data_IF_319463619324
#
_entry.id   IF_319463619324
#
_cell.length_a   1.000
_cell.length_b   1.000
_cell.length_c   1.000
_cell.angle_alpha   90.00
_cell.angle_beta   90.00
_cell.angle_gamma   90.00
#
_symmetry.space_group_name_H-M   'P 1'
#
loop_
_entity.id
_entity.type
_entity.pdbx_description
1 polymer ?
#
# COMPACT_ATOMS: atom_id res chain seq x y z
N UNK A 1 -4.51 27.52 4.47
CA UNK A 1 -3.09 26.51 4.89
C UNK A 1 -3.55 25.83 6.51
N UNK A 2 -3.95 24.85 6.40
CA UNK A 2 -4.08 24.19 7.86
C UNK A 2 -2.61 23.66 7.59
N UNK A 3 -1.92 24.34 9.14
CA UNK A 3 -0.32 23.85 9.03
C UNK A 3 -0.96 22.18 9.57
N UNK A 4 -0.22 21.20 9.19
CA UNK A 4 -0.31 19.80 9.40
C UNK A 4 0.46 19.72 10.65
N UNK A 5 0.40 20.18 11.72
CA UNK A 5 1.39 20.40 13.00
C UNK A 5 0.79 18.78 13.57
N UNK A 6 1.80 18.22 13.30
CA UNK A 6 2.04 16.73 14.02
C UNK A 6 1.70 16.68 15.36
N UNK A 7 0.23 16.40 15.84
CA UNK A 7 0.40 16.53 17.56
C UNK A 7 0.88 15.38 18.19
N UNK A 8 2.58 15.66 18.26
CA UNK A 8 2.79 14.62 18.67
C UNK A 8 3.80 15.46 20.19
N UNK A 9 3.08 15.22 21.76
CA UNK A 9 3.72 15.64 22.65
C UNK A 9 5.10 15.47 22.69
N UNK A 10 5.26 13.95 22.49
CA UNK A 10 7.01 13.38 23.03
C UNK A 10 7.17 12.23 21.59
N UNK A 11 8.01 11.67 20.90
CA UNK A 11 8.27 10.42 20.40
C UNK A 11 8.65 9.46 21.09
N UNK A 12 8.31 9.46 22.99
CA UNK A 12 7.99 8.72 24.05
C UNK A 12 7.01 7.42 23.31
N UNK A 13 5.56 8.61 22.60
CA UNK A 13 4.73 7.88 22.63
C UNK A 13 4.50 7.04 20.85
N UNK A 14 5.29 7.03 19.82
CA UNK A 14 5.60 6.32 18.94
C UNK A 14 5.73 4.85 19.25
N UNK A 15 5.55 4.07 18.50
CA UNK A 15 6.03 2.84 18.37
C UNK A 15 7.15 3.06 17.61
N UNK A 16 8.42 2.22 17.82
CA UNK A 16 9.51 1.89 17.66
C UNK A 16 10.02 0.50 17.15
N UNK A 17 9.86 0.30 15.80
CA UNK A 17 9.92 -0.39 14.80
C UNK A 17 11.64 -0.59 14.28
N UNK A 18 12.14 -1.69 14.69
CA UNK A 18 13.50 -2.10 14.30
C UNK A 18 13.77 -2.53 12.86
N UNK A 19 14.45 -2.72 12.05
CA UNK A 19 14.87 -3.11 11.20
C UNK A 19 16.39 -3.71 10.91
N UNK A 20 16.44 -4.69 10.94
CA UNK A 20 17.92 -4.96 10.13
C UNK A 20 17.71 -4.81 8.57
N UNK A 21 18.80 -4.80 8.13
CA UNK A 21 18.67 -4.59 6.21
C UNK A 21 20.61 -5.11 5.94
N UNK A 22 20.48 -5.42 4.72
CA UNK A 22 21.85 -5.94 4.07
C UNK A 22 22.51 -4.48 4.26
N UNK A 23 23.68 -4.21 4.44
CA UNK A 23 24.66 -3.13 4.24
C UNK A 23 24.43 -2.47 2.74
N UNK A 24 24.14 -3.64 1.36
CA UNK A 24 24.31 -2.96 0.41
C UNK A 24 23.02 -2.32 0.12
N UNK A 25 22.22 -2.62 0.93
CA UNK A 25 20.56 -2.27 0.45
C UNK A 25 20.17 -0.73 0.33
N UNK A 26 19.66 0.02 -0.63
CA UNK A 26 19.25 0.73 -0.54
C UNK A 26 18.17 1.76 -0.70
N UNK A 27 17.08 0.64 -1.68
CA UNK A 27 15.83 0.52 -1.29
C UNK A 27 15.21 0.97 -0.13
N UNK A 28 15.06 -0.23 1.06
CA UNK A 28 14.41 -0.60 1.89
C UNK A 28 14.12 0.85 2.68
N UNK A 29 15.09 1.07 2.78
CA UNK A 29 15.14 2.35 4.21
C UNK A 29 14.32 3.45 3.75
N UNK A 30 14.52 4.33 2.07
CA UNK A 30 13.81 4.87 1.71
C UNK A 30 11.72 5.08 2.16
N UNK A 31 12.14 3.71 0.53
CA UNK A 31 10.72 3.27 0.78
C UNK A 31 10.24 3.21 1.64
N UNK A 32 10.42 2.24 3.02
CA UNK A 32 9.55 2.14 4.15
C UNK A 32 9.57 3.66 5.08
N UNK A 33 10.32 4.88 5.26
CA UNK A 33 10.09 6.14 5.02
C UNK A 33 9.02 6.66 4.40
N UNK A 34 8.64 6.77 3.31
CA UNK A 34 7.69 7.14 2.41
C UNK A 34 6.45 6.70 2.78
N UNK A 35 6.41 5.28 3.15
CA UNK A 35 5.33 4.50 3.04
C UNK A 35 4.92 5.30 4.58
N UNK A 36 5.82 4.86 5.61
CA UNK A 36 5.53 5.59 7.02
C UNK A 36 5.41 7.27 7.02
N UNK A 37 5.84 7.60 6.47
CA UNK A 37 4.97 9.53 7.08
C UNK A 37 3.52 9.44 6.77
N UNK A 38 2.87 8.71 5.76
CA UNK A 38 1.33 8.55 6.23
C UNK A 38 1.06 8.47 8.00
N UNK A 39 1.84 8.12 8.78
CA UNK A 39 1.13 7.54 10.17
C UNK A 39 2.57 7.86 11.47
N UNK A 40 3.38 9.06 10.83
CA UNK A 40 4.69 9.71 11.25
C UNK A 40 4.72 9.93 12.71
N UNK A 41 2.95 10.29 12.95
CA UNK A 41 2.58 10.23 14.54
C UNK A 41 2.17 9.50 15.67
N UNK A 42 2.43 7.95 14.77
CA UNK A 42 2.11 6.82 15.31
C UNK A 42 3.00 6.03 15.71
N UNK A 43 4.34 5.83 14.08
CA UNK A 43 5.44 4.92 14.12
C UNK A 43 6.66 5.92 13.80
N UNK A 44 7.55 4.89 14.05
CA UNK A 44 8.93 5.46 13.81
C UNK A 44 9.67 3.84 13.53
N UNK A 45 10.65 4.35 12.48
CA UNK A 45 11.49 2.71 12.05
C UNK A 45 13.09 3.31 12.32
N UNK A 46 13.74 2.42 12.86
CA UNK A 46 15.17 2.32 13.70
C UNK A 46 15.55 1.05 12.29
N UNK A 47 16.93 1.59 11.85
CA UNK A 47 17.98 0.76 10.98
C UNK A 47 19.21 0.13 11.98
N UNK A 48 19.54 -1.27 12.12
CA UNK A 48 20.67 -1.51 11.72
C UNK A 48 21.18 -2.32 10.91
N UNK A 49 22.43 -2.97 10.60
CA UNK A 49 23.53 -3.35 9.24
C UNK A 49 23.80 -4.29 9.37
N UNK A 50 23.43 -5.65 8.52
CA UNK A 50 25.02 -6.63 8.38
C UNK A 50 25.47 -6.64 7.40
N UNK A 51 26.32 -7.43 7.49
CA UNK A 51 27.59 -6.75 5.91
C UNK A 51 27.30 -8.23 5.17
N UNK A 52 26.61 -7.45 4.01
CA UNK A 52 25.93 -8.40 2.91
C UNK A 52 26.30 -7.73 1.67
N UNK A 53 26.79 -8.17 0.70
CA UNK A 53 27.94 -7.61 -0.46
C UNK A 53 27.25 -8.37 -1.88
N UNK A 54 27.32 -9.65 -2.00
CA UNK A 54 27.20 -10.40 -2.92
C UNK A 54 25.90 -11.45 -3.14
N UNK A 55 24.97 -11.79 -3.97
CA UNK A 55 23.80 -12.54 -3.88
C UNK A 55 24.04 -14.03 -4.40
N UNK A 56 25.37 -14.76 -4.38
CA UNK A 56 25.84 -15.53 -4.45
C UNK A 56 25.52 -17.11 -3.33
N UNK A 57 25.24 -18.13 -4.14
CA UNK A 57 25.35 -19.28 -3.15
C UNK A 57 26.61 -19.93 -2.92
N UNK A 58 27.77 -19.42 -3.27
CA UNK A 58 29.17 -19.82 -3.01
C UNK A 58 29.08 -19.83 -1.29
N UNK A 59 29.86 -21.17 -0.34
CA UNK A 59 29.57 -21.43 0.98
C UNK A 59 30.51 -20.48 1.39
N UNK A 60 31.66 -19.56 0.65
CA UNK A 60 32.27 -18.07 1.72
C UNK A 60 31.08 -16.67 1.83
N UNK A 61 29.73 -16.92 1.02
CA UNK A 61 28.59 -15.92 0.53
C UNK A 61 27.92 -16.47 1.57
N UNK A 62 27.62 -17.31 2.37
CA UNK A 62 26.35 -17.77 3.46
C UNK A 62 26.52 -17.55 5.07
N UNK A 63 28.37 -17.87 5.16
CA UNK A 63 28.62 -17.15 5.99
C UNK A 63 28.06 -15.03 6.50
N UNK A 64 28.22 -14.60 5.87
CA UNK A 64 27.07 -13.67 5.54
C UNK A 64 26.35 -13.49 6.84
N UNK A 65 25.20 -14.60 6.87
CA UNK A 65 24.13 -14.88 7.47
C UNK A 65 23.85 -15.56 8.87
N UNK A 66 25.00 -15.87 9.36
CA UNK A 66 25.63 -16.32 10.49
C UNK A 66 24.83 -15.43 11.48
N UNK A 67 23.67 -16.07 12.96
CA UNK A 67 23.14 -15.74 13.48
C UNK A 67 23.31 -14.99 14.63
N UNK A 68 25.07 -14.80 14.93
CA UNK A 68 25.65 -14.26 15.75
C UNK A 68 25.58 -12.43 15.06
N UNK A 69 25.56 -12.64 13.77
CA UNK A 69 25.78 -10.94 12.93
C UNK A 69 24.39 -10.55 13.32
N UNK A 70 23.47 -11.17 13.21
CA UNK A 70 22.03 -10.59 13.74
C UNK A 70 21.89 -10.31 14.97
N UNK A 71 22.06 -11.46 15.57
CA UNK A 71 22.21 -10.66 17.06
C UNK A 71 22.57 -9.44 17.33
N UNK A 72 24.06 -9.25 17.09
CA UNK A 72 24.63 -8.34 17.30
C UNK A 72 23.82 -7.10 16.97
N UNK A 73 23.34 -7.04 15.16
CA UNK A 73 22.50 -5.69 15.28
C UNK A 73 21.08 -5.52 16.03
N UNK A 74 20.57 -6.69 16.03
CA UNK A 74 19.79 -7.19 17.13
C UNK A 74 19.81 -6.09 18.48
N UNK A 75 21.01 -6.51 18.91
CA UNK A 75 21.31 -5.60 20.29
C UNK A 75 21.49 -4.16 20.54
N UNK A 76 21.77 -3.76 19.10
CA UNK A 76 22.15 -2.27 18.77
C UNK A 76 20.82 -1.74 18.89
N UNK A 77 19.49 -2.27 17.83
CA UNK A 77 18.67 -2.03 17.96
C UNK A 77 17.59 -2.13 19.03
N UNK A 78 17.57 -3.36 20.02
CA UNK A 78 17.38 -2.94 21.36
C UNK A 78 18.08 -1.60 22.32
N UNK A 79 19.11 -1.44 22.18
CA UNK A 79 19.71 -0.45 23.01
C UNK A 79 18.87 1.07 22.77
N UNK A 80 18.22 1.25 21.40
CA UNK A 80 17.26 2.37 21.37
C UNK A 80 15.63 2.19 21.53
N UNK A 81 16.00 0.99 22.33
CA UNK A 81 14.00 1.04 22.87
C UNK A 81 13.38 0.65 21.83
N UNK A 82 13.38 -0.32 20.40
CA UNK A 82 12.36 -0.47 19.57
C UNK A 82 11.08 -1.75 20.30
N UNK A 83 10.38 -1.43 20.07
CA UNK A 83 8.94 -2.87 20.03
C UNK A 83 9.06 -3.95 19.39
N UNK A 84 9.41 -4.16 18.52
CA UNK A 84 9.90 -4.96 17.62
C UNK A 84 11.01 -5.12 17.00
N UNK A 85 11.86 -6.61 16.24
CA UNK A 85 12.69 -6.61 15.33
C UNK A 85 12.47 -7.20 13.86
N UNK A 86 12.41 -6.88 12.93
CA UNK A 86 12.41 -7.31 11.56
C UNK A 86 13.54 -7.30 10.57
N UNK A 87 13.79 -8.19 10.13
CA UNK A 87 14.71 -8.55 9.24
C UNK A 87 14.27 -8.81 7.73
N UNK A 88 14.79 -7.46 7.12
CA UNK A 88 14.71 -7.09 5.74
C UNK A 88 15.52 -8.15 4.63
N UNK A 89 15.57 -9.35 4.70
CA UNK A 89 15.97 -9.56 3.98
C UNK A 89 15.69 -11.69 3.64
N UNK A 90 15.79 -12.32 2.85
CA UNK A 90 15.41 -13.67 2.97
C UNK A 90 16.74 -14.25 3.73
N UNK A 91 16.69 -14.94 4.14
CA UNK A 91 17.88 -16.16 4.99
C UNK A 91 17.57 -17.79 4.74
N UNK A 92 16.03 -18.07 4.20
CA UNK A 92 15.84 -19.36 4.06
C UNK A 92 16.55 -19.70 2.75
N UNK A 93 16.27 -19.08 1.69
CA UNK A 93 16.40 -18.95 0.22
C UNK A 93 17.95 -19.89 -0.22
N UNK A 94 18.52 -19.22 0.41
CA UNK A 94 20.29 -19.13 0.45
C UNK A 94 21.30 -20.29 1.69
N UNK A 95 20.07 -20.35 2.86
CA UNK A 95 20.73 -21.52 3.65
C UNK A 95 20.75 -22.99 3.09
N UNK A 96 19.67 -23.41 2.05
CA UNK A 96 19.22 -24.49 2.16
C UNK A 96 18.11 -25.22 3.06
N UNK A 97 17.78 -24.33 4.00
CA UNK A 97 16.96 -24.78 4.91
C UNK A 97 15.68 -23.62 5.09
N UNK A 98 15.32 -23.74 3.82
CA UNK A 98 14.12 -22.77 3.70
C UNK A 98 13.33 -21.87 4.73
N UNK A 99 12.45 -21.88 4.78
CA UNK A 99 11.62 -21.25 6.01
C UNK A 99 12.06 -20.87 7.55
N UNK A 100 12.78 -22.69 7.80
CA UNK A 100 13.00 -22.73 9.28
C UNK A 100 14.06 -22.17 9.54
N UNK A 101 15.59 -21.28 8.50
CA UNK A 101 16.50 -20.48 8.80
C UNK A 101 15.47 -19.33 9.78
N UNK A 102 14.55 -18.70 8.97
CA UNK A 102 14.25 -17.67 9.24
C UNK A 102 13.54 -17.71 10.73
N UNK A 103 13.18 -19.26 11.05
CA UNK A 103 12.37 -19.08 12.14
C UNK A 103 13.88 -19.30 13.70
N UNK A 104 14.79 -20.19 12.87
CA UNK A 104 15.78 -19.66 14.19
C UNK A 104 16.49 -18.10 14.45
N UNK A 105 16.36 -17.55 13.39
CA UNK A 105 16.66 -15.87 13.16
C UNK A 105 15.94 -15.11 14.17
N UNK A 106 14.12 -15.60 14.17
CA UNK A 106 13.15 -15.14 14.78
C UNK A 106 13.75 -15.29 16.38
N UNK A 107 13.94 -16.42 16.73
CA UNK A 107 14.23 -17.10 18.21
C UNK A 107 15.64 -16.44 18.57
N UNK A 108 16.64 -16.41 18.35
CA UNK A 108 17.73 -16.46 18.33
C UNK A 108 17.79 -14.59 18.67
N UNK A 109 16.72 -13.80 17.70
CA UNK A 109 16.93 -12.43 18.22
C UNK A 109 16.03 -12.17 19.24
N UNK A 110 14.89 -12.97 19.56
CA UNK A 110 13.87 -12.88 20.51
C UNK A 110 14.48 -13.12 22.02
N UNK A 111 15.26 -14.27 21.60
CA UNK A 111 16.18 -14.79 22.99
C UNK A 111 17.48 -13.76 23.23
N UNK A 112 17.70 -13.25 22.83
CA UNK A 112 19.12 -12.31 23.09
C UNK A 112 18.26 -10.78 23.37
N UNK A 113 16.87 -10.29 22.96
CA UNK A 113 16.94 -8.76 23.68
C UNK A 113 15.34 -8.77 24.02
N UNK A 114 14.62 -10.32 23.65
CA UNK A 114 13.59 -10.16 24.71
C UNK A 114 12.26 -9.54 23.85
N UNK A 115 12.34 -9.25 22.87
CA UNK A 115 11.48 -8.31 21.78
C UNK A 115 10.88 -9.35 20.62
N UNK A 116 9.91 -9.18 20.22
CA UNK A 116 9.23 -9.86 19.14
C UNK A 116 9.96 -9.42 17.78
N UNK A 117 9.81 -10.70 17.41
CA UNK A 117 10.75 -10.73 15.73
C UNK A 117 10.21 -11.40 14.64
N UNK A 118 10.71 -10.86 13.16
CA UNK A 118 9.63 -11.44 12.46
C UNK A 118 10.86 -11.42 10.97
N UNK A 119 10.50 -11.94 10.26
CA UNK A 119 11.63 -11.74 8.46
C UNK A 119 10.52 -11.28 7.62
N UNK A 120 11.24 -10.96 6.29
CA UNK A 120 10.32 -10.19 5.06
C UNK A 120 9.77 -11.86 4.73
N UNK A 121 10.69 -12.97 4.63
CA UNK A 121 10.23 -13.85 4.05
C UNK A 121 9.19 -14.71 5.51
N UNK A 122 8.98 -14.73 6.47
CA UNK A 122 7.90 -14.99 7.20
C UNK A 122 6.30 -14.45 7.11
N UNK A 123 7.28 -13.19 6.88
CA UNK A 123 6.03 -11.26 6.69
C UNK A 123 4.83 -12.48 5.48
N UNK A 124 5.68 -12.42 4.42
CA UNK A 124 5.32 -12.75 3.12
C UNK A 124 4.45 -14.13 3.31
N UNK A 125 4.66 -15.58 3.79
CA UNK A 125 4.03 -16.63 3.77
C UNK A 125 2.60 -16.04 5.14
N UNK A 126 3.01 -14.94 6.17
CA UNK A 126 1.41 -14.81 6.23
C UNK A 126 0.73 -13.41 5.82
N UNK A 127 1.00 -13.17 4.87
CA UNK A 127 0.22 -12.39 4.25
C UNK A 127 -0.38 -13.06 2.97
N UNK A 128 0.62 -14.16 2.33
CA UNK A 128 -0.17 -15.25 1.60
C UNK A 128 -1.61 -16.32 2.56
N UNK A 129 -1.02 -16.57 3.13
CA UNK A 129 -2.35 -17.00 4.33
C UNK A 129 -3.43 -16.30 4.86
N UNK A 130 -3.24 -15.03 4.90
CA UNK A 130 -4.53 -13.73 5.25
C UNK A 130 -5.32 -13.87 4.17
N UNK A 131 -4.93 -13.57 2.46
CA UNK A 131 -5.88 -13.78 1.54
C UNK A 131 -6.28 -15.24 0.44
N UNK A 132 -5.49 -15.88 1.79
CA UNK A 132 -6.31 -17.70 1.14
C UNK A 132 -5.23 -18.32 -0.33
N UNK A 133 -4.58 -17.66 -0.35
CA UNK A 133 -3.50 -17.93 -1.71
C UNK A 133 -2.45 -18.99 -1.68
N UNK A 134 -2.45 -19.59 -2.65
CA UNK A 134 -1.92 -20.73 -3.02
C UNK A 134 -1.32 -20.57 -4.05
N UNK A 135 -1.53 -19.67 -4.85
CA UNK A 135 -1.05 -20.15 -6.73
C UNK A 135 -0.39 -18.42 -7.03
N UNK A 136 0.61 -17.96 -7.19
CA UNK A 136 1.63 -16.61 -7.40
C UNK A 136 2.27 -16.89 -8.39
N UNK A 137 2.63 -15.89 -9.33
CA UNK A 137 3.62 -14.98 -10.13
C UNK A 137 4.60 -14.78 -8.99
N UNK A 138 6.01 -15.65 -9.07
CA UNK A 138 7.26 -14.61 -8.72
C UNK A 138 8.16 -13.69 -9.66
N UNK A 139 8.23 -12.74 -9.02
CA UNK A 139 9.03 -11.36 -9.72
C UNK A 139 10.91 -11.05 -8.84
N UNK A 140 11.36 -11.83 -9.27
CA UNK A 140 12.96 -11.19 -8.57
C UNK A 140 13.84 -10.95 -9.19
N UNK A 141 14.94 -9.98 -8.77
CA UNK A 141 16.38 -9.59 -9.73
C UNK A 141 17.22 -10.72 -9.88
N UNK A 142 17.24 -11.55 -9.35
CA UNK A 142 18.44 -12.90 -9.14
C UNK A 142 18.42 -13.37 -10.46
N UNK A 143 19.72 -14.14 -10.69
CA UNK A 143 19.71 -15.38 -11.46
C UNK A 143 19.21 -16.55 -11.18
N UNK A 144 19.32 -17.25 -12.56
CA UNK A 144 18.24 -18.64 -12.85
C UNK A 144 18.37 -19.14 -11.13
N UNK A 145 19.45 -19.73 -10.33
CA UNK A 145 20.08 -20.55 -9.36
C UNK A 145 18.88 -19.50 -8.20
N UNK A 146 19.10 -18.97 -7.66
CA UNK A 146 18.53 -18.66 -6.28
C UNK A 146 17.01 -18.15 -6.71
N UNK A 147 16.40 -17.38 -8.00
CA UNK A 147 15.21 -17.94 -8.49
C UNK A 147 14.43 -18.88 -7.87
N UNK A 148 15.26 -20.15 -8.64
CA UNK A 148 14.73 -21.57 -8.83
C UNK A 148 14.95 -22.05 -7.20
N UNK A 149 15.90 -21.50 -6.65
CA UNK A 149 15.68 -21.90 -4.87
C UNK A 149 14.51 -21.03 -4.23
N UNK A 150 14.39 -20.03 -4.50
CA UNK A 150 13.15 -19.37 -3.75
C UNK A 150 11.94 -19.74 -4.27
N UNK A 151 11.88 -20.24 -5.23
CA UNK A 151 10.45 -21.42 -6.14
C UNK A 151 10.60 -22.31 -4.96
N UNK A 152 11.07 -23.12 -5.06
CA UNK A 152 11.41 -24.03 -4.58
C UNK A 152 11.02 -24.39 -2.87
N UNK A 153 11.64 -23.30 -2.43
CA UNK A 153 11.10 -22.84 -0.80
C UNK A 153 9.56 -22.41 -0.75
N UNK A 154 9.08 -21.83 -1.52
CA UNK A 154 7.83 -21.58 -1.66
C UNK A 154 6.85 -22.97 -1.71
N UNK A 155 7.32 -23.62 -2.43
CA UNK A 155 6.69 -25.08 -3.18
C UNK A 155 6.72 -25.53 -1.75
N UNK A 156 7.74 -26.19 -0.80
CA UNK A 156 8.05 -26.98 0.54
C UNK A 156 6.83 -26.45 0.93
N UNK A 157 6.49 -25.35 1.22
CA UNK A 157 5.63 -24.62 2.24
C UNK A 157 4.35 -24.52 2.03
N UNK A 158 3.86 -25.44 0.66
CA UNK A 158 2.52 -25.85 -0.04
C UNK A 158 1.90 -24.78 -0.72
N UNK A 159 2.70 -23.63 -1.53
CA UNK A 159 2.48 -22.76 -2.55
C UNK A 159 3.14 -23.28 -3.81
N UNK A 160 2.16 -22.78 -4.68
CA UNK A 160 2.50 -22.90 -6.06
C UNK A 160 3.14 -21.97 -7.13
N UNK A 161 4.05 -21.94 -7.17
CA UNK A 161 4.61 -20.68 -8.27
C UNK A 161 4.27 -20.62 -9.65
N UNK A 162 2.69 -20.54 -10.29
CA UNK A 162 2.37 -20.51 -11.61
C UNK A 162 2.94 -20.22 -12.80
N UNK A 163 4.01 -19.08 -12.51
CA UNK A 163 4.83 -18.58 -13.48
C UNK A 163 5.89 -17.40 -12.81
N UNK A 164 6.66 -17.40 -13.44
CA UNK A 164 8.78 -16.66 -12.94
C UNK A 164 8.97 -15.56 -13.86
N UNK A 165 9.81 -14.51 -13.47
CA UNK A 165 10.20 -13.42 -14.16
C UNK A 165 11.66 -13.07 -13.54
N UNK A 166 13.11 -12.89 -13.86
CA UNK A 166 13.86 -12.37 -13.39
C UNK A 166 14.86 -11.48 -13.81
N UNK A 167 15.52 -10.48 -13.63
CA UNK A 167 16.12 -9.95 -14.23
C UNK A 167 17.77 -10.21 -14.38
N UNK A 168 18.62 -11.31 -13.82
CA UNK A 168 19.55 -11.80 -13.50
C UNK A 168 20.72 -10.87 -13.39
N UNK A 169 20.68 -10.34 -11.98
CA UNK A 169 21.32 -9.57 -10.94
C UNK A 169 22.06 -10.05 -10.23
N UNK A 170 23.14 -9.99 -9.89
CA UNK A 170 23.82 -10.72 -9.38
C UNK A 170 24.52 -9.71 -8.18
N UNK A 171 24.68 -8.30 -8.14
CA UNK A 171 25.03 -7.81 -7.77
C UNK A 171 23.86 -6.74 -7.43
N UNK A 172 24.12 -6.79 -5.46
CA UNK A 172 22.41 -6.26 -4.97
C UNK A 172 22.55 -4.35 -4.72
N UNK A 173 23.98 -3.58 -5.19
CA UNK A 173 24.09 -2.58 -5.46
C UNK A 173 23.26 -2.07 -6.76
N UNK A 174 23.38 -2.98 -8.12
CA UNK A 174 22.73 -2.77 -9.04
C UNK A 174 21.15 -3.12 -9.27
N UNK A 175 20.71 -3.96 -8.53
CA UNK A 175 19.13 -3.93 -7.94
C UNK A 175 18.92 -3.24 -7.67
N UNK A 176 19.10 -2.11 -7.01
CA UNK A 176 18.66 -0.79 -5.97
C UNK A 176 18.58 0.18 -6.84
N UNK A 177 19.48 0.18 -8.02
CA UNK A 177 19.25 0.74 -9.10
C UNK A 177 18.45 0.31 -10.25
N UNK A 178 17.49 -0.41 -10.31
CA UNK A 178 17.01 -0.96 -11.34
C UNK A 178 15.57 -0.17 -12.11
N UNK A 179 15.44 0.76 -12.99
CA UNK A 179 14.20 1.31 -13.35
C UNK A 179 13.23 1.00 -13.35
N UNK A 180 12.32 1.59 -12.99
CA UNK A 180 10.64 1.65 -12.47
C UNK A 180 10.01 0.44 -14.11
N UNK A 181 10.53 1.36 -15.08
CA UNK A 181 9.88 0.98 -16.54
C UNK A 181 10.05 -0.56 -16.47
N UNK A 182 11.92 -0.93 -16.14
CA UNK A 182 11.91 -2.21 -16.25
C UNK A 182 11.10 -3.46 -15.10
N UNK A 183 11.24 -2.73 -13.82
CA UNK A 183 10.32 -3.54 -13.11
C UNK A 183 9.09 -3.60 -12.97
N UNK A 184 8.33 -2.56 -13.74
CA UNK A 184 7.09 -3.07 -14.64
C UNK A 184 6.87 -4.45 -15.30
N UNK A 185 7.97 -3.72 -16.49
CA UNK A 185 8.27 -5.39 -17.24
C UNK A 185 7.98 -6.53 -16.60
N UNK A 186 8.82 -6.66 -15.42
CA UNK A 186 9.50 -7.60 -14.73
C UNK A 186 8.33 -8.28 -14.23
N UNK A 187 7.01 -7.27 -13.60
CA UNK A 187 5.83 -7.35 -13.00
C UNK A 187 4.91 -8.40 -14.32
N UNK A 188 4.99 -7.73 -15.34
CA UNK A 188 3.73 -8.39 -16.47
C UNK A 188 4.78 -9.64 -17.13
N UNK A 189 5.47 -9.88 -17.11
CA UNK A 189 6.71 -10.97 -17.55
C UNK A 189 6.02 -12.20 -16.37
N UNK A 190 5.94 -11.77 -15.14
CA UNK A 190 5.93 -12.90 -13.93
C UNK A 190 4.27 -12.85 -13.89
N UNK A 191 3.60 -12.59 -14.63
CA UNK A 191 1.85 -12.88 -14.34
C UNK A 191 1.63 -13.97 -15.40
N UNK A 192 0.31 -13.94 -14.95
CA UNK A 192 -0.04 -15.50 -15.41
C UNK A 192 -1.46 -15.88 -15.14
N UNK A 193 -2.50 -15.87 -16.02
CA UNK A 193 -4.35 -16.35 -15.86
C UNK A 193 -4.32 -16.56 -14.38
N UNK A 194 -3.36 -17.70 -14.21
CA UNK A 194 -3.06 -18.63 -13.50
C UNK A 194 -3.11 -18.36 -11.76
N UNK A 195 -2.06 -17.11 -11.73
CA UNK A 195 -1.52 -16.59 -10.64
C UNK A 195 -2.89 -15.88 -9.77
N UNK A 196 -2.74 -15.99 -8.74
CA UNK A 196 -3.62 -15.13 -7.92
C UNK A 196 -3.49 -13.96 -7.41
N UNK A 197 -1.99 -13.98 -6.89
CA UNK A 197 -1.32 -12.52 -6.78
C UNK A 197 -0.30 -12.61 -7.70
N UNK A 198 1.06 -11.15 -7.34
CA UNK A 198 2.12 -11.76 -7.42
C UNK A 198 3.48 -11.31 -6.35
N UNK A 199 4.21 -12.16 -6.26
CA UNK A 199 5.52 -11.99 -5.37
C UNK A 199 6.35 -11.42 -5.96
N UNK A 200 7.16 -9.96 -5.12
CA UNK A 200 8.41 -9.40 -5.62
C UNK A 200 8.95 -10.18 -4.38
N UNK A 201 10.24 -10.78 -4.72
CA UNK A 201 11.03 -11.36 -3.97
C UNK A 201 11.83 -10.75 -3.17
N UNK A 202 12.35 -9.66 -3.58
CA UNK A 202 13.81 -8.55 -2.95
C UNK A 202 13.51 -7.80 -2.30
N UNK A 203 14.24 -7.33 -1.31
CA UNK A 203 14.23 -5.78 -0.46
C UNK A 203 14.92 -4.67 -0.79
N UNK A 204 15.64 -5.09 -2.06
CA UNK A 204 16.41 -4.31 -2.22
C UNK A 204 15.81 -3.91 -3.86
N UNK A 205 14.79 -4.26 -4.58
CA UNK A 205 14.22 -3.79 -5.89
C UNK A 205 12.96 -3.32 -5.67
N UNK A 206 12.91 -2.01 -5.81
CA UNK A 206 11.95 -0.89 -5.66
C UNK A 206 10.54 -1.24 -6.01
N UNK A 207 10.18 -2.29 -6.11
CA UNK A 207 9.08 -2.05 -7.03
C UNK A 207 7.64 -1.75 -5.91
N UNK A 208 7.67 -1.26 -4.35
CA UNK A 208 6.76 -1.03 -3.79
C UNK A 208 5.91 0.32 -4.28
N UNK A 209 6.77 1.29 -5.19
CA UNK A 209 6.85 2.25 -5.74
C UNK A 209 5.61 2.41 -6.87
N UNK A 210 5.43 1.28 -7.71
CA UNK A 210 4.25 0.93 -8.89
C UNK A 210 3.47 0.51 -8.71
N UNK A 211 3.17 -0.09 -7.11
CA UNK A 211 2.20 -1.21 -7.13
C UNK A 211 0.97 -0.90 -7.22
N UNK A 212 0.64 0.53 -7.26
CA UNK A 212 -1.03 1.08 -7.22
C UNK A 212 -0.92 1.00 -8.86
N UNK A 213 -0.41 1.22 -9.64
CA UNK A 213 -0.25 1.60 -11.43
C UNK A 213 -0.05 0.01 -11.70
N UNK A 214 0.36 -1.05 -11.15
CA UNK A 214 0.81 -2.39 -11.60
C UNK A 214 -0.36 -3.26 -11.14
N UNK A 215 -1.02 -3.13 -10.17
CA UNK A 215 -2.16 -3.42 -9.64
C UNK A 215 -3.50 -3.38 -10.50
N UNK A 216 -3.59 -2.36 -10.34
CA UNK A 216 -4.91 -1.60 -11.39
C UNK A 216 -4.22 -2.53 -12.90
N UNK A 217 -3.28 -2.06 -13.60
CA UNK A 217 -2.86 -2.64 -14.24
C UNK A 217 -3.40 -4.02 -14.67
N UNK A 218 -3.09 -5.21 -13.71
CA UNK A 218 -2.62 -6.63 -13.66
C UNK A 218 -4.26 -7.06 -13.43
N UNK A 219 -4.91 -6.40 -12.61
CA UNK A 219 -5.87 -6.82 -11.58
C UNK A 219 -5.78 -7.67 -10.56
N UNK A 220 -4.34 -7.61 -9.87
CA UNK A 220 -4.20 -8.71 -8.91
C UNK A 220 -3.33 -7.94 -7.89
N UNK A 221 -3.47 -8.34 -6.68
CA UNK A 221 -2.42 -7.87 -5.65
C UNK A 221 -1.35 -8.46 -5.82
N UNK A 222 -0.05 -7.43 -5.65
CA UNK A 222 1.40 -7.40 -5.86
C UNK A 222 1.94 -7.56 -4.43
N UNK A 223 2.66 -8.36 -3.55
CA UNK A 223 3.16 -8.54 -2.03
C UNK A 223 4.66 -8.18 -2.69
N UNK A 224 4.71 -6.62 -2.46
CA UNK A 224 6.37 -5.81 -2.26
C UNK A 224 7.07 -6.96 -0.93
N UNK A 225 8.15 -6.89 -0.94
CA UNK A 225 8.79 -7.59 0.07
C UNK A 225 9.23 -6.09 1.09
N UNK A 226 9.12 -4.96 0.86
CA UNK A 226 9.78 -4.23 1.68
C UNK A 226 8.04 -3.81 2.23
N UNK A 227 6.78 -3.37 1.49
CA UNK A 227 6.11 -3.43 1.87
C UNK A 227 5.04 -5.25 2.93
N UNK A 228 5.10 -5.57 2.52
CA UNK A 228 5.02 -6.88 3.36
C UNK A 228 5.85 -7.00 4.54
N UNK A 229 7.07 -6.58 4.41
CA UNK A 229 7.56 -6.09 5.68
C UNK A 229 7.27 -5.40 7.01
N UNK A 230 6.93 -4.01 6.22
CA UNK A 230 6.01 -2.84 7.06
C UNK A 230 4.81 -3.36 7.24
N UNK A 231 3.66 -3.78 6.64
CA UNK A 231 2.63 -4.63 7.05
C UNK A 231 2.69 -5.20 8.33
N UNK A 232 3.60 -6.20 8.10
CA UNK A 232 4.16 -7.47 9.44
C UNK A 232 4.15 -6.42 10.79
N UNK A 233 5.27 -5.27 10.73
CA UNK A 233 5.87 -4.73 11.43
C UNK A 233 4.37 -3.65 11.89
N UNK A 234 3.76 -3.18 11.43
CA UNK A 234 2.77 -2.44 11.83
C UNK A 234 1.39 -3.40 12.56
N UNK A 235 1.47 -4.43 11.76
CA UNK A 235 0.62 -5.73 12.93
C UNK A 235 0.97 -5.83 14.09
N UNK A 236 2.20 -5.84 14.27
CA UNK A 236 3.27 -6.10 15.46
C UNK A 236 3.05 -5.15 16.33
N UNK A 237 2.67 -3.95 15.91
CA UNK A 237 2.30 -2.47 16.28
C UNK A 237 1.60 -2.29 16.63
N UNK A 238 0.05 -3.19 16.56
CA UNK A 238 -1.15 -3.10 16.90
C UNK A 238 -1.71 -1.53 16.13
N UNK A 239 -1.13 -1.45 14.91
CA UNK A 239 -1.36 -0.23 14.13
C UNK A 239 -2.24 -0.65 12.34
N UNK A 240 -3.56 -0.19 12.96
CA UNK A 240 -4.04 -0.53 11.60
C UNK A 240 -4.69 0.90 10.69
N UNK A 241 -3.65 1.39 10.39
CA UNK A 241 -3.56 2.44 9.94
C UNK A 241 -3.59 2.14 8.22
N UNK A 242 -4.42 2.25 7.44
CA UNK A 242 -4.06 2.36 5.58
C UNK A 242 -2.91 3.13 5.43
N UNK A 243 -2.28 2.47 4.76
CA UNK A 243 -1.46 3.64 3.36
C UNK A 243 -2.15 3.68 2.12
N UNK A 244 -2.23 4.42 1.59
CA UNK A 244 -2.23 4.63 0.47
C UNK A 244 -1.16 4.93 -0.54
N UNK A 245 -1.05 4.82 -1.92
CA UNK A 245 0.20 4.70 -2.99
C UNK A 245 1.03 3.57 -2.92
N UNK A 246 0.63 2.90 -2.12
CA UNK A 246 1.64 1.28 -1.68
C UNK A 246 0.92 0.19 -1.91
N UNK A 247 -0.07 -0.37 -2.97
CA UNK A 247 -0.62 -1.77 -3.11
C UNK A 247 -2.09 -1.74 -2.65
N UNK A 248 -2.24 -2.73 -2.51
CA UNK A 248 -4.05 -3.47 -1.79
C UNK A 248 -3.57 -3.60 -0.41
N UNK A 249 -2.03 -4.25 -0.16
CA UNK A 249 -2.04 -4.98 1.23
C UNK A 249 -1.85 -3.65 2.38
N UNK A 250 -0.96 -2.98 1.96
CA UNK A 250 -1.09 -1.60 3.38
C UNK A 250 -2.14 -0.97 3.62
N UNK A 251 -3.41 -0.69 2.29
CA UNK A 251 -4.45 -0.03 2.33
C UNK A 251 -5.25 -0.75 2.85
N UNK A 252 -5.20 -1.87 2.81
CA UNK A 252 -6.14 -2.97 3.21
C UNK A 252 -6.92 -2.80 4.83
N UNK A 253 -8.28 -2.44 4.77
CA UNK A 253 -9.09 -2.37 5.91
C UNK A 253 -10.69 -2.70 5.66
N UNK A 254 -10.80 -2.96 6.64
CA UNK A 254 -12.80 -3.08 6.63
C UNK A 254 -13.54 -1.78 5.84
N UNK A 255 -13.12 -1.03 6.64
CA UNK A 255 -13.95 0.80 5.77
C UNK A 255 -13.87 0.61 5.00
N UNK A 256 -12.24 0.62 4.37
CA UNK A 256 -12.15 0.93 2.82
C UNK A 256 -12.82 -0.13 2.20
N UNK A 257 -12.50 -1.63 2.04
CA UNK A 257 -13.81 -2.37 1.28
C UNK A 257 -15.27 -2.22 1.83
N UNK A 258 -15.93 -1.78 2.76
CA UNK A 258 -17.23 -1.23 2.81
C UNK A 258 -17.28 0.07 1.86
N UNK A 259 -16.58 0.55 1.66
CA UNK A 259 -16.50 1.72 1.04
C UNK A 259 -16.24 1.77 -0.06
N UNK A 260 -15.46 1.33 -1.13
CA UNK A 260 -15.41 0.54 -2.12
C UNK A 260 -16.69 -0.46 -2.84
N UNK A 261 -17.24 -0.78 -2.45
CA UNK A 261 -18.36 -1.83 -2.65
C UNK A 261 -19.56 -0.54 -2.99
N UNK A 262 -19.84 0.10 -1.67
CA UNK A 262 -20.76 0.85 -2.01
C UNK A 262 -20.56 1.99 -3.11
N UNK A 263 -19.37 2.31 -3.42
CA UNK A 263 -19.50 3.22 -4.68
C UNK A 263 -19.53 2.31 -5.88
N UNK A 264 -19.09 0.86 -5.93
CA UNK A 264 -19.32 0.06 -7.12
C UNK A 264 -20.73 -0.05 -7.32
N UNK A 265 -21.75 -0.32 -6.14
CA UNK A 265 -23.20 -0.08 -6.04
C UNK A 265 -23.90 1.06 -6.57
N UNK A 266 -23.10 2.11 -6.50
CA UNK A 266 -23.30 3.79 -6.87
C UNK A 266 -22.86 3.97 -8.37
N UNK A 267 -21.94 3.30 -8.95
CA UNK A 267 -21.57 3.39 -10.24
C UNK A 267 -22.69 2.58 -10.87
N UNK A 268 -23.13 1.09 -11.02
CA UNK A 268 -24.13 0.10 -11.40
C UNK A 268 -25.24 1.45 -11.14
N UNK A 269 -25.94 1.79 -10.44
CA UNK A 269 -27.10 2.72 -10.37
C UNK A 269 -27.39 3.68 -11.03
N UNK A 270 -26.26 4.27 -11.49
CA UNK A 270 -26.16 5.53 -12.18
C UNK A 270 -25.50 5.42 -13.31
N UNK A 271 -25.16 4.14 -14.00
CA UNK A 271 -24.45 3.67 -15.17
C UNK A 271 -23.10 5.24 -15.64
N UNK A 272 -22.56 5.72 -14.27
CA UNK A 272 -21.80 6.97 -14.14
C UNK A 272 -20.46 6.07 -14.88
N UNK A 273 -19.46 7.11 -14.57
CA UNK A 273 -17.95 6.72 -15.32
C UNK A 273 -17.48 5.86 -14.30
N UNK A 274 -17.01 6.94 -13.08
CA UNK A 274 -16.72 6.88 -11.44
C UNK A 274 -17.01 7.49 -10.74
N UNK A 275 -17.44 6.65 -9.68
CA UNK A 275 -17.85 6.94 -8.17
C UNK A 275 -16.31 7.04 -7.42
N UNK A 276 -16.08 8.36 -6.40
CA UNK A 276 -14.96 8.08 -5.62
C UNK A 276 -15.43 8.57 -4.25
N UNK A 277 -14.88 8.28 -3.22
CA UNK A 277 -14.77 9.35 -1.71
C UNK A 277 -13.44 9.70 -1.40
N UNK A 278 -13.45 10.93 -0.82
CA UNK A 278 -12.97 11.45 -0.25
C UNK A 278 -12.66 11.64 1.10
N UNK A 279 -11.65 11.61 1.95
CA UNK A 279 -12.49 12.00 3.33
C UNK A 279 -11.66 12.68 4.00
N UNK A 280 -11.74 13.69 5.16
CA UNK A 280 -10.79 14.33 6.01
C UNK A 280 -10.81 13.97 7.70
N UNK A 281 -10.04 12.85 7.91
CA UNK A 281 -10.11 12.09 9.19
C UNK A 281 -8.63 12.13 9.72
N UNK A 282 -8.59 13.53 10.33
CA UNK A 282 -6.94 14.12 10.05
C UNK A 282 -6.62 12.95 11.71
N UNK A 283 -7.13 12.60 12.38
CA UNK A 283 -6.89 11.59 13.48
C UNK A 283 -6.17 10.42 13.01
N UNK A 284 -6.61 9.80 11.78
CA UNK A 284 -5.97 8.45 10.94
C UNK A 284 -5.34 9.32 10.06
N UNK A 285 -4.78 10.30 10.28
CA UNK A 285 -4.01 11.12 8.66
C UNK A 285 -4.48 10.89 7.57
N UNK A 286 -5.86 10.47 7.52
CA UNK A 286 -6.60 10.52 6.04
C UNK A 286 -6.80 12.41 6.15
N UNK A 287 -6.20 12.30 4.41
CA UNK A 287 -6.45 13.91 4.08
C UNK A 287 -7.42 13.35 2.33
N UNK A 288 -8.01 14.89 2.36
CA UNK A 288 -8.98 15.30 1.75
C UNK A 288 -8.47 14.86 0.11
N UNK A 289 -7.05 15.12 -0.28
CA UNK A 289 -6.40 15.55 -1.48
C UNK A 289 -6.19 13.92 -2.29
N UNK A 290 -6.08 13.28 -1.59
CA UNK A 290 -6.17 11.36 -1.84
C UNK A 290 -7.78 10.86 -2.24
N UNK A 291 -7.74 9.85 -3.31
CA UNK A 291 -9.23 8.98 -3.53
C UNK A 291 -8.87 8.29 -2.28
N UNK A 292 -9.92 8.37 -1.38
CA UNK A 292 -9.67 7.34 -0.25
C UNK A 292 -10.69 6.02 -0.97
N UNK A 293 -11.67 5.86 -1.20
CA UNK A 293 -12.29 4.77 -2.16
C UNK A 293 -12.92 5.00 -3.72
N UNK A 294 -12.94 4.43 -4.68
CA UNK A 294 -12.80 4.49 -5.75
C UNK A 294 -13.65 3.11 -6.25
N UNK A 295 -14.65 3.37 -7.57
CA UNK A 295 -14.92 2.38 -8.57
C UNK A 295 -14.73 3.34 -9.44
N UNK A 296 -14.53 2.50 -10.89
CA UNK A 296 -14.36 2.92 -12.35
C UNK A 296 -14.98 1.92 -13.37
N UNK A 297 -15.77 2.72 -14.51
CA UNK A 297 -16.14 1.83 -15.56
C UNK A 297 -15.23 1.45 -16.28
N UNK A 298 -14.94 0.20 -17.10
CA UNK A 298 -14.11 -0.37 -17.79
C UNK A 298 -13.23 0.72 -18.86
N UNK A 299 -11.80 0.68 -18.91
CA UNK A 299 -11.16 2.06 -19.52
C UNK A 299 -11.37 3.41 -18.72
N UNK A 300 -11.83 3.68 -18.00
CA UNK A 300 -11.76 4.84 -17.13
C UNK A 300 -10.69 4.91 -16.51
N UNK A 301 -10.11 6.16 -16.15
CA UNK A 301 -8.89 6.17 -15.62
C UNK A 301 -8.98 6.47 -14.28
N UNK A 302 -8.17 5.99 -13.43
CA UNK A 302 -8.52 5.81 -11.73
C UNK A 302 -7.73 7.48 -11.31
N UNK A 303 -8.62 8.00 -10.60
CA UNK A 303 -8.56 9.19 -9.61
C UNK A 303 -7.52 8.47 -8.07
N UNK A 304 -7.29 7.83 -7.98
CA UNK A 304 -6.19 7.05 -6.84
C UNK A 304 -5.08 7.83 -6.67
N UNK A 305 -4.21 7.80 -8.00
CA UNK A 305 -3.11 7.92 -8.72
C UNK A 305 -3.23 9.25 -8.61
N UNK A 306 -4.24 10.51 -8.71
CA UNK A 306 -3.36 11.90 -8.53
C UNK A 306 -3.67 12.70 -6.87
N UNK A 307 -3.09 12.75 -6.56
CA UNK A 307 -3.31 13.59 -5.17
C UNK A 307 -2.40 15.05 -5.79
N UNK A 308 -2.21 15.41 -6.76
CA UNK A 308 -1.89 17.04 -7.16
C UNK A 308 -2.39 18.09 -6.79
N UNK A 309 -3.97 18.12 -6.26
CA UNK A 309 -4.83 18.77 -6.07
C UNK A 309 -4.98 19.06 -5.07
N UNK A 310 -4.97 20.45 -4.57
CA UNK A 310 -5.26 21.16 -3.12
C UNK A 310 -7.34 20.66 -2.98
N UNK A 311 -8.01 19.96 -2.56
CA UNK A 311 -8.78 19.85 -2.55
C UNK A 311 -10.19 20.75 -2.31
N UNK A 312 -9.57 21.20 -1.04
CA UNK A 312 -10.39 22.13 0.03
C UNK A 312 -10.51 23.56 -0.53
N UNK A 313 -9.04 23.41 -1.58
CA UNK A 313 -8.97 25.21 -2.13
C UNK A 313 -10.06 25.33 -3.72
N UNK A 314 -10.85 24.14 -3.62
CA UNK A 314 -11.19 23.82 -4.97
C UNK A 314 -13.00 24.63 -4.52
N UNK A 315 -13.63 25.66 -5.82
CA UNK A 315 -14.52 26.28 -5.75
C UNK A 315 -16.09 25.43 -5.34
N UNK A 316 -16.00 24.16 -5.92
CA UNK A 316 -16.90 22.91 -5.85
C UNK A 316 -16.93 22.25 -4.42
N UNK A 317 -16.20 21.94 -3.58
CA UNK A 317 -15.27 22.01 -2.22
C UNK A 317 -15.82 22.91 -1.51
N UNK A 318 -15.90 24.09 -1.38
CA UNK A 318 -15.83 25.17 -1.05
C UNK A 318 -17.36 25.80 -0.77
N UNK A 319 -18.13 25.01 -1.94
CA UNK A 319 -19.25 25.20 -2.25
C UNK A 319 -20.32 24.26 -1.23
N UNK A 320 -19.47 23.07 -1.35
CA UNK A 320 -20.32 21.87 -0.92
C UNK A 320 -20.08 22.38 1.16
N UNK A 321 -18.82 22.97 0.94
CA UNK A 321 -18.42 22.96 2.32
C UNK A 321 -19.44 24.70 3.19
N UNK A 322 -19.70 25.54 2.10
CA UNK A 322 -20.87 26.53 2.64
C UNK A 322 -22.29 25.52 2.90
N UNK A 323 -22.68 25.17 1.93
CA UNK A 323 -24.31 24.43 1.96
C UNK A 323 -24.44 22.77 2.58
N UNK A 324 -23.38 22.46 2.62
CA UNK A 324 -23.65 21.07 3.07
C UNK A 324 -24.81 20.35 2.17
N UNK A 325 -25.54 20.50 1.43
CA UNK A 325 -25.96 19.85 -0.03
C UNK A 325 -25.26 19.18 -0.93
N UNK A 326 -26.16 18.35 -2.03
CA UNK A 326 -25.56 17.83 -3.03
C UNK A 326 -25.39 19.01 -3.92
N UNK A 327 -23.99 18.83 -4.88
CA UNK A 327 -24.18 19.88 -6.00
C UNK A 327 -23.76 18.89 -6.94
N UNK A 328 -24.82 19.75 -8.44
CA UNK A 328 -25.69 18.70 -9.18
C UNK A 328 -25.09 19.57 -10.07
N UNK A 329 -24.45 18.85 -11.36
CA UNK A 329 -24.02 19.73 -12.25
C UNK A 329 -24.19 19.10 -13.53
N UNK A 330 -24.85 18.94 -14.42
CA UNK A 330 -25.34 18.58 -15.89
C UNK A 330 -24.02 18.79 -16.45
N UNK A 331 -23.88 20.13 -16.80
CA UNK A 331 -21.94 20.45 -17.54
C UNK A 331 -21.16 21.13 -16.42
N UNK A 332 -20.56 20.73 -16.42
CA UNK A 332 -19.05 20.84 -15.55
C UNK A 332 -18.68 22.38 -15.69
N UNK A 333 -18.64 22.42 -17.18
CA UNK A 333 -18.18 24.10 -17.72
C UNK A 333 -19.31 25.56 -17.30
N UNK A 334 -20.40 24.96 -17.91
CA UNK A 334 -21.63 26.30 -17.62
C UNK A 334 -22.29 25.58 -16.88
N UNK A 335 -21.56 26.61 -15.48
CA UNK A 335 -22.43 25.78 -14.52
C UNK A 335 -21.85 27.39 -13.06
N UNK A 336 -22.94 27.86 -12.43
CA UNK A 336 -22.31 28.74 -11.01
C UNK A 336 -21.12 28.45 -10.72
N UNK A 337 -20.87 26.99 -10.41
CA UNK A 337 -19.82 26.88 -9.33
C UNK A 337 -18.85 26.17 -10.26
N UNK A 338 -17.70 26.06 -11.22
CA UNK A 338 -17.16 25.47 -12.06
C UNK A 338 -16.57 24.61 -11.13
N UNK A 339 -16.54 23.25 -12.13
CA UNK A 339 -15.47 21.82 -11.87
C UNK A 339 -13.83 22.94 -12.10
N UNK A 340 -13.08 21.52 -11.27
CA UNK A 340 -11.96 21.85 -11.66
C UNK A 340 -11.04 21.74 -12.89
N UNK A 341 -10.30 22.56 -13.55
CA UNK A 341 -9.65 22.27 -14.99
C UNK A 341 -9.34 21.12 -15.11
N UNK A 342 -8.41 20.71 -14.32
CA UNK A 342 -7.58 19.49 -14.29
C UNK A 342 -8.68 18.21 -14.14
N UNK A 343 -9.61 18.30 -13.57
CA UNK A 343 -11.11 17.25 -13.63
C UNK A 343 -11.66 16.86 -15.01
N UNK A 344 -11.90 18.15 -15.74
CA UNK A 344 -12.39 18.39 -16.67
C UNK A 344 -11.57 18.16 -18.49
N UNK A 345 -10.38 18.76 -18.14
CA UNK A 345 -9.25 18.82 -19.42
C UNK A 345 -8.51 17.57 -19.09
N UNK A 346 -8.04 17.06 -17.95
CA UNK A 346 -7.32 15.32 -17.83
C UNK A 346 -8.18 14.43 -18.14
N UNK A 347 -9.26 14.48 -17.03
CA UNK A 347 -10.14 13.28 -16.60
C UNK A 347 -11.33 13.19 -17.50
N UNK A 348 -11.33 14.37 -18.40
CA UNK A 348 -12.76 14.34 -19.58
C UNK A 348 -13.93 14.44 -18.75
N UNK A 349 -14.26 14.84 -17.18
CA UNK A 349 -15.62 14.76 -16.66
C UNK A 349 -16.33 16.46 -17.24
N UNK A 350 -17.45 15.59 -17.73
CA UNK A 350 -18.85 16.34 -18.19
C UNK A 350 -19.57 16.96 -17.13
N UNK A 351 -20.11 15.84 -16.42
CA UNK A 351 -21.11 15.92 -15.71
C UNK A 351 -20.62 15.29 -14.32
N UNK A 352 -21.02 16.01 -13.29
CA UNK A 352 -21.21 15.01 -11.82
C UNK A 352 -22.26 15.71 -11.16
N UNK A 353 -21.90 14.82 -10.02
CA UNK A 353 -23.20 14.69 -8.68
C UNK A 353 -22.00 14.98 -7.20
N UNK A 354 -22.03 15.52 -6.41
CA UNK A 354 -20.90 15.77 -5.38
C UNK A 354 -21.96 15.59 -4.43
N UNK A 355 -21.87 15.01 -3.17
CA UNK A 355 -22.21 14.61 -2.08
C UNK A 355 -21.83 14.69 -0.81
N UNK A 356 -21.99 15.84 0.36
CA UNK A 356 -21.07 16.25 0.97
C UNK A 356 -21.15 15.15 2.72
N UNK A 357 -20.26 14.59 2.73
CA UNK A 357 -20.09 13.67 4.48
C UNK A 357 -20.16 14.11 5.29
N UNK A 358 -21.17 14.84 6.01
CA UNK A 358 -21.30 15.28 7.01
C UNK A 358 -21.05 14.93 8.44
N UNK A 359 -20.15 15.36 9.39
CA UNK A 359 -20.18 15.02 10.75
C UNK A 359 -20.06 15.95 11.53
N UNK A 360 -20.67 16.26 13.24
CA UNK A 360 -20.46 17.63 13.83
C UNK A 360 -20.70 18.67 13.39
N UNK A 361 -21.38 18.65 12.45
CA UNK A 361 -22.04 19.88 11.63
C UNK A 361 -20.73 20.27 10.29
N UNK A 362 -19.89 19.27 10.48
CA UNK A 362 -18.24 19.80 9.43
C UNK A 362 -18.07 19.41 8.48
N UNK A 363 -17.24 19.52 7.27
CA UNK A 363 -17.46 18.66 5.86
C UNK A 363 -16.18 17.25 6.07
N UNK A 364 -17.03 16.66 6.70
CA UNK A 364 -15.62 15.12 7.03
C UNK A 364 -15.17 14.56 5.50
N UNK A 365 -15.88 15.00 4.32
CA UNK A 365 -16.04 13.97 3.33
C UNK A 365 -16.65 14.62 2.24
N UNK A 366 -16.28 13.76 1.01
CA UNK A 366 -17.60 13.56 -0.20
C UNK A 366 -17.77 12.70 -0.89
N UNK A 367 -18.75 12.38 -1.43
CA UNK A 367 -18.54 11.25 -2.30
C UNK A 367 -18.20 12.26 -3.87
N UNK A 368 -18.66 11.47 -4.76
CA UNK A 368 -18.36 12.30 -6.02
C UNK A 368 -19.01 10.79 -6.99
N UNK A 369 -20.12 11.60 -8.34
CA UNK A 369 -20.03 10.92 -9.43
C UNK A 369 -19.57 11.59 -10.20
N UNK A 370 -18.90 10.97 -11.69
CA UNK A 370 -18.72 11.50 -12.54
C UNK A 370 -19.06 11.06 -13.81
N UNK A 371 -19.61 11.65 -14.73
CA UNK A 371 -19.76 11.16 -16.28
C UNK A 371 -18.84 11.62 -17.14
N UNK A 372 -17.86 11.25 -18.36
CA UNK A 372 -17.25 11.25 -18.83
C UNK A 372 -17.90 11.57 -20.37
N UNK A 373 -18.32 10.31 -21.28
CA UNK A 373 -19.23 10.90 -22.36
C UNK A 373 -19.83 11.67 -22.89
N UNK A 374 -20.55 12.69 -21.91
CA UNK A 374 -21.12 13.64 -22.48
C UNK A 374 -21.61 14.63 -20.99
N UNK A 375 -22.12 15.55 -21.34
CA UNK A 375 -23.50 16.31 -20.51
C UNK A 375 -24.46 15.59 -20.06
N UNK A 376 -25.30 15.47 -19.06
CA UNK A 376 -26.08 14.45 -19.22
C UNK A 376 -27.17 14.99 -17.74
N UNK A 377 -28.56 15.39 -17.94
CA UNK A 377 -29.24 15.46 -16.50
C UNK A 377 -29.18 14.27 -15.86
N UNK A 378 -29.55 14.40 -14.30
CA UNK A 378 -29.10 13.30 -12.87
C UNK A 378 -30.25 13.17 -13.07
N UNK A 379 -31.21 11.96 -13.04
CA UNK A 379 -32.62 11.86 -12.99
C UNK A 379 -32.90 11.56 -11.58
N UNK A 380 -34.04 11.43 -11.02
CA UNK A 380 -34.66 11.32 -9.87
C UNK A 380 -33.79 10.03 -8.88
N UNK A 381 -33.94 9.00 -9.92
CA UNK A 381 -32.86 7.99 -9.66
C UNK A 381 -31.80 7.81 -8.94
N UNK A 382 -30.83 8.49 -10.29
CA UNK A 382 -29.12 8.66 -10.24
C UNK A 382 -29.56 9.44 -8.43
N UNK A 383 -30.01 10.76 -8.17
CA UNK A 383 -29.92 11.89 -7.02
C UNK A 383 -30.43 10.48 -5.56
N UNK A 384 -31.59 9.79 -5.76
CA UNK A 384 -31.88 8.87 -4.41
C UNK A 384 -30.92 7.74 -4.48
N UNK A 385 -30.29 7.28 -4.83
CA UNK A 385 -28.84 6.31 -5.37
C UNK A 385 -27.74 6.93 -4.59
N UNK A 386 -27.50 8.31 -5.02
CA UNK A 386 -26.70 8.97 -4.70
C UNK A 386 -26.85 9.44 -2.84
N UNK A 387 -28.30 9.76 -2.45
CA UNK A 387 -28.41 9.50 -1.39
C UNK A 387 -28.62 8.33 -0.30
N UNK A 388 -28.47 7.51 -1.16
CA UNK A 388 -28.48 6.14 -0.34
C UNK A 388 -26.97 5.79 -0.05
N UNK A 389 -26.04 5.83 -1.06
CA UNK A 389 -24.35 5.25 -0.89
C UNK A 389 -24.16 6.80 0.53
N UNK A 390 -24.42 8.01 0.36
CA UNK A 390 -24.37 9.03 1.41
C UNK A 390 -24.30 8.25 2.66
N UNK A 391 -25.49 7.99 2.64
CA UNK A 391 -26.20 7.32 4.69
C UNK A 391 -25.68 6.09 4.29
N UNK A 392 -25.40 5.30 3.59
CA UNK A 392 -24.29 3.97 4.07
C UNK A 392 -23.14 3.99 4.30
N UNK A 393 -22.21 5.20 3.29
CA UNK A 393 -21.25 5.10 3.67
C UNK A 393 -20.66 6.02 5.27
N UNK A 394 -21.97 7.01 5.35
CA UNK A 394 -22.07 7.63 6.98
C UNK A 394 -21.49 6.75 8.08
N UNK A 395 -22.72 5.50 7.89
CA UNK A 395 -22.77 4.58 8.55
C UNK A 395 -21.58 3.44 8.85
N UNK A 396 -21.19 3.17 7.81
CA UNK A 396 -19.78 2.67 7.85
C UNK A 396 -18.56 3.50 8.95
N UNK A 397 -18.84 4.63 8.21
CA UNK A 397 -17.51 5.72 9.44
C UNK A 397 -18.29 6.04 10.29
N UNK A 398 -19.30 6.01 10.86
CA UNK A 398 -19.84 6.50 12.55
C UNK A 398 -19.35 5.08 12.84
N UNK A 399 -19.82 3.79 12.58
CA UNK A 399 -19.72 2.79 13.36
C UNK A 399 -18.25 2.23 13.77
N UNK A 400 -17.52 2.71 12.53
CA UNK A 400 -15.79 2.70 13.12
C UNK A 400 -15.15 3.69 13.41
N UNK A 401 -16.15 4.33 14.23
CA UNK A 401 -15.52 6.18 14.45
C UNK A 401 -14.61 6.80 14.17
N UNK A 402 -14.45 7.12 12.37
CA UNK A 402 -13.74 7.87 11.92
C UNK A 402 -14.24 9.03 11.50
N UNK A 403 -15.50 9.24 11.89
CA UNK A 403 -16.33 10.52 11.43
C UNK A 403 -17.00 10.61 13.06
#
# INVERSE_FOLDING_TARGET
MSIRLKKIDSLHSLKKIGFITPSSNTALEPLTNLMLHQISDRASVHYSRVGVKTLSLDEKDVNQFQTAKMAEAARLLADAGVDSILWNGTSGAWSGKGFEADQEICKDITKQTGLPASTSSLAQLEVLAYYGIEKFGLATPYTEEPHRQMAATYGSAGFEVVSGARLDIATNQLIGGTSFETIKQLLRDADSPEAECLVVGCTNLAAAVVLDEMEHELGKPIFDSVAVTLWQALKMAEINNPLHGWGKLLRDHEVVEALDAILADLLDKTQASRTTIRLDVPQLNIGVDDVYAEATAPGVASLKLDSSLNQRSLATVQWLDKNRKMLIQEDCINTEVPAPKALVGVYGVKAQVLGPLVSQGQLSGWISVHHIPGTRPWTENDIAAMQHAMNEAKAVLDKAGWV
#
